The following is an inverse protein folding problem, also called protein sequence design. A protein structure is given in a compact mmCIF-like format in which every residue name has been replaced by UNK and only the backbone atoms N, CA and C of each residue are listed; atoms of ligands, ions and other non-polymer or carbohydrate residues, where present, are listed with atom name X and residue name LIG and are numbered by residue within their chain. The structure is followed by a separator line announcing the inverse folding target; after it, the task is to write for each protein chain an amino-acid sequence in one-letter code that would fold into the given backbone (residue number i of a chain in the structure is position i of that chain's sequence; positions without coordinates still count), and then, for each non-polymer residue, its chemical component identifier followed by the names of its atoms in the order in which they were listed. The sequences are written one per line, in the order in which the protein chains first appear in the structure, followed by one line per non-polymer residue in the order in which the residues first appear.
data_IF_088784471585
#
_entry.id   IF_088784471585
#
_cell.length_a   1.000
_cell.length_b   1.000
_cell.length_c   1.000
_cell.angle_alpha   90.00
_cell.angle_beta   90.00
_cell.angle_gamma   90.00
#
_symmetry.space_group_name_H-M   'P 1'
#
loop_
_entity.id
_entity.type
_entity.pdbx_description
1 polymer ?
#
# COMPACT_ATOMS: atom_id res chain seq x y z
N UNK A 1 -19.17 0.24 21.54
CA UNK A 1 -17.78 -0.63 21.68
C UNK A 1 -16.92 -1.24 22.66
N UNK A 2 -16.77 -1.63 22.89
CA UNK A 2 -15.47 -1.59 23.90
C UNK A 2 -14.26 -1.44 23.62
N UNK A 3 -13.62 -0.48 24.36
CA UNK A 3 -12.01 -0.26 23.26
C UNK A 3 -11.62 -1.48 22.74
N UNK A 4 -11.21 -2.50 22.85
CA UNK A 4 -10.68 -3.53 22.71
C UNK A 4 -11.49 -4.17 20.87
N UNK A 5 -13.00 -3.76 21.20
CA UNK A 5 -13.38 -4.26 19.68
C UNK A 5 -13.12 -2.47 19.07
N UNK A 6 -13.53 -1.38 19.54
CA UNK A 6 -13.24 -0.39 18.71
C UNK A 6 -11.29 -0.57 17.74
N UNK A 7 -10.37 -1.23 18.68
CA UNK A 7 -8.98 -1.33 17.84
C UNK A 7 -8.75 -3.08 17.09
N UNK A 8 -9.60 -3.77 17.84
CA UNK A 8 -9.70 -4.68 16.70
C UNK A 8 -10.46 -4.57 15.35
N UNK A 9 -11.52 -3.80 15.57
CA UNK A 9 -11.95 -3.45 14.17
C UNK A 9 -11.20 -2.12 13.11
N UNK A 10 -10.28 -1.48 13.67
CA UNK A 10 -9.16 -0.55 13.25
C UNK A 10 -8.03 -1.49 12.58
N UNK A 11 -7.63 -2.43 13.53
CA UNK A 11 -6.10 -3.48 12.94
C UNK A 11 -6.57 -4.51 12.36
N UNK A 12 -7.73 -5.28 12.16
CA UNK A 12 -8.28 -6.75 11.51
C UNK A 12 -7.98 -6.65 10.34
N UNK A 13 -8.12 -5.22 9.84
CA UNK A 13 -7.96 -5.25 8.10
C UNK A 13 -6.18 -5.16 7.81
N UNK A 14 -5.88 -4.85 8.59
CA UNK A 14 -3.98 -5.08 8.29
C UNK A 14 -3.57 -6.37 8.53
N UNK A 15 -4.50 -6.82 9.75
CA UNK A 15 -4.07 -8.36 9.90
C UNK A 15 -4.53 -9.12 8.81
N UNK A 16 -5.90 -9.15 7.82
CA UNK A 16 -6.10 -9.42 6.89
C UNK A 16 -4.76 -9.16 5.44
N UNK A 17 -4.37 -8.04 5.55
CA UNK A 17 -3.42 -7.77 4.59
C UNK A 17 -2.41 -8.49 4.72
N UNK A 18 -1.66 -8.99 5.74
CA UNK A 18 -0.84 -9.36 5.82
C UNK A 18 -0.92 -11.28 5.65
N UNK A 19 -2.01 -11.56 5.67
CA UNK A 19 -1.89 -12.83 4.77
C UNK A 19 -2.18 -12.73 3.27
N UNK A 20 -2.75 -11.86 3.07
CA UNK A 20 -3.18 -11.63 1.47
C UNK A 20 -1.73 -11.28 0.93
N UNK A 21 -0.56 -10.33 1.76
CA UNK A 21 0.64 -9.93 1.39
C UNK A 21 1.31 -11.78 1.09
N UNK A 22 1.39 -12.75 2.27
CA UNK A 22 2.36 -13.65 2.21
C UNK A 22 1.51 -14.88 0.93
N UNK A 23 0.67 -14.94 0.63
CA UNK A 23 -0.03 -15.57 -0.64
C UNK A 23 0.13 -15.28 -1.68
N UNK A 24 -0.33 -13.88 -2.18
CA UNK A 24 -0.28 -12.94 -2.98
C UNK A 24 1.04 -13.39 -4.21
N UNK A 25 2.41 -14.08 -4.19
CA UNK A 25 2.95 -13.96 -5.14
C UNK A 25 2.93 -15.45 -5.21
N UNK A 26 2.51 -16.75 -4.41
CA UNK A 26 2.11 -18.26 -4.82
C UNK A 26 0.96 -17.95 -5.79
N UNK A 27 -0.06 -16.85 -5.18
CA UNK A 27 -1.46 -17.26 -6.12
C UNK A 27 -1.15 -16.48 -7.63
N UNK A 28 -0.20 -15.15 -7.61
CA UNK A 28 -0.59 -14.62 -8.99
C UNK A 28 0.83 -15.68 -10.01
N UNK A 29 1.38 -16.53 -9.23
CA UNK A 29 2.43 -17.19 -10.30
C UNK A 29 1.51 -18.88 -10.38
N UNK A 30 0.71 -19.34 -9.97
CA UNK A 30 -0.58 -20.30 -10.30
C UNK A 30 -1.49 -19.76 -11.17
N UNK A 31 -2.69 -18.73 -11.10
CA UNK A 31 -4.03 -18.07 -11.91
C UNK A 31 -3.79 -17.28 -12.49
N UNK A 32 -2.33 -16.38 -12.45
CA UNK A 32 -2.16 -15.71 -13.30
C UNK A 32 -2.14 -14.07 -12.57
N UNK A 33 -1.76 -13.04 -13.20
CA UNK A 33 -1.61 -11.27 -12.48
C UNK A 33 -3.13 -11.19 -12.52
N UNK A 34 -4.01 -11.50 -13.89
CA UNK A 34 -5.31 -11.44 -14.57
C UNK A 34 -6.22 -12.25 -13.35
N UNK A 35 -5.89 -13.30 -12.70
CA UNK A 35 -6.65 -14.30 -11.97
C UNK A 35 -7.00 -13.84 -10.79
N UNK A 36 -5.60 -13.03 -10.29
CA UNK A 36 -5.47 -12.99 -8.80
C UNK A 36 -6.26 -11.57 -8.36
N UNK A 37 -6.22 -10.39 -9.97
CA UNK A 37 -6.97 -9.34 -9.53
C UNK A 37 -8.37 -9.83 -9.71
N UNK A 38 -9.11 -10.82 -10.12
CA UNK A 38 -10.24 -11.74 -10.08
C UNK A 38 -10.61 -12.09 -8.71
N UNK A 39 -9.51 -12.88 -8.48
CA UNK A 39 -10.11 -13.56 -7.23
C UNK A 39 -9.81 -12.63 -5.81
N UNK A 40 -9.13 -11.47 -6.00
CA UNK A 40 -8.92 -10.40 -4.89
C UNK A 40 -10.24 -9.76 -5.24
N UNK A 41 -11.02 -9.16 -6.34
CA UNK A 41 -12.18 -8.42 -6.16
C UNK A 41 -13.28 -8.92 -5.22
N UNK A 42 -13.72 -10.70 -5.91
CA UNK A 42 -14.09 -11.61 -4.83
C UNK A 42 -14.75 -11.34 -3.46
N UNK A 43 -13.04 -11.06 -2.60
CA UNK A 43 -12.95 -10.82 -1.28
C UNK A 43 -13.09 -9.29 -1.09
N UNK A 44 -13.00 -8.29 -1.50
CA UNK A 44 -13.63 -6.87 -1.28
C UNK A 44 -14.98 -7.15 -1.93
N UNK A 45 -15.92 -7.49 -3.20
CA UNK A 45 -17.03 -7.12 -2.96
C UNK A 45 -17.87 -8.17 -1.77
N UNK A 46 -17.48 -9.10 -1.50
CA UNK A 46 -18.11 -10.29 -0.10
C UNK A 46 -17.76 -9.19 0.92
N UNK A 47 -16.89 -8.69 1.61
CA UNK A 47 -16.17 -7.60 2.11
C UNK A 47 -17.04 -6.03 2.82
N UNK A 48 -17.32 -5.69 1.47
CA UNK A 48 -18.24 -4.43 1.46
C UNK A 48 -19.45 -4.69 1.97
N UNK A 49 -20.09 -5.83 1.29
CA UNK A 49 -21.23 -6.13 1.36
C UNK A 49 -21.75 -6.63 2.66
N UNK A 50 -20.56 -7.36 3.36
CA UNK A 50 -20.92 -8.02 4.75
C UNK A 50 -20.59 -6.45 5.88
N UNK A 51 -19.60 -5.44 5.39
CA UNK A 51 -19.95 -4.21 5.93
C UNK A 51 -20.81 -3.20 6.14
N UNK A 52 -21.62 -3.58 4.47
CA UNK A 52 -22.67 -2.76 3.97
C UNK A 52 -24.15 -3.53 5.00
N UNK A 53 -24.48 -4.72 4.75
CA UNK A 53 -25.93 -5.31 5.77
C UNK A 53 -25.16 -5.92 7.01
N UNK A 54 -24.07 -5.38 7.79
CA UNK A 54 -23.94 -5.87 8.87
C UNK A 54 -24.64 -5.49 10.38
N UNK A 55 -25.12 -6.41 10.63
CA UNK A 55 -26.53 -5.57 12.23
C UNK A 55 -24.84 -6.21 13.34
N UNK A 56 -24.16 -6.50 13.28
CA UNK A 56 -23.17 -7.00 14.75
C UNK A 56 -21.93 -6.70 14.38
N UNK A 57 -21.34 -6.29 15.17
CA UNK A 57 -19.53 -6.17 15.36
C UNK A 57 -19.01 -7.10 14.69
N UNK A 58 -19.22 -8.26 14.88
CA UNK A 58 -18.27 -9.41 14.10
C UNK A 58 -18.35 -9.52 12.56
N UNK A 59 -19.71 -9.12 12.21
CA UNK A 59 -19.99 -8.87 10.85
C UNK A 59 -18.99 -8.26 9.86
N UNK A 60 -19.24 -6.40 10.16
CA UNK A 60 -17.78 -5.57 10.28
C UNK A 60 -16.76 -5.52 10.57
N UNK A 61 -16.06 -6.84 11.13
CA UNK A 61 -14.62 -7.43 11.39
C UNK A 61 -14.53 -8.28 10.68
N UNK A 62 -15.58 -9.31 10.63
CA UNK A 62 -15.21 -9.71 9.20
C UNK A 62 -15.18 -9.41 7.87
N UNK A 63 -15.84 -8.80 7.55
CA UNK A 63 -15.79 -7.46 6.41
C UNK A 63 -14.23 -6.86 6.31
N UNK A 64 -14.45 -6.54 7.14
CA UNK A 64 -12.69 -6.17 7.13
C UNK A 64 -11.55 -6.88 7.35
N UNK A 65 -11.46 -7.76 7.59
CA UNK A 65 -10.93 -9.31 7.32
C UNK A 65 -10.69 -9.69 5.70
N UNK A 66 -11.86 -9.57 5.49
CA UNK A 66 -11.77 -10.21 3.99
C UNK A 66 -10.98 -8.91 2.90
N UNK A 67 -11.92 -7.71 3.78
CA UNK A 67 -11.10 -6.75 2.53
C UNK A 67 -9.76 -6.53 2.39
N UNK A 68 -8.97 -6.52 3.77
CA UNK A 68 -7.57 -6.77 3.93
C UNK A 68 -7.54 -7.36 3.55
N UNK A 69 -7.18 -8.88 3.06
CA UNK A 69 -7.38 -9.55 2.13
C UNK A 69 -6.79 -9.14 0.64
N UNK A 70 -7.95 -9.16 0.22
CA UNK A 70 -8.24 -8.61 -0.96
C UNK A 70 -6.67 -7.41 -1.71
N UNK A 71 -6.86 -6.35 -0.10
CA UNK A 71 -6.14 -5.36 -0.25
C UNK A 71 -4.59 -5.95 -0.16
N UNK A 72 -3.93 -6.79 0.53
CA UNK A 72 -2.65 -7.72 0.56
C UNK A 72 -2.57 -8.17 -0.67
N UNK A 73 -3.57 -8.61 -1.59
CA UNK A 73 -3.08 -9.08 -2.85
C UNK A 73 -2.88 -7.67 -4.12
N UNK A 74 -4.19 -7.24 -4.07
CA UNK A 74 -3.84 -5.81 -4.62
C UNK A 74 -2.09 -5.02 -4.52
N UNK A 75 -1.38 -4.63 -3.72
CA UNK A 75 -0.68 -4.39 -2.94
C UNK A 75 0.63 -4.72 -3.97
N UNK A 76 0.76 -5.93 -4.08
CA UNK A 76 1.70 -7.08 -4.76
C UNK A 76 1.20 -6.92 -6.44
N UNK A 77 -0.05 -7.41 -6.90
CA UNK A 77 0.06 -7.49 -8.14
C UNK A 77 -0.32 -6.34 -8.69
N UNK A 78 -0.76 -5.45 -8.65
CA UNK A 78 -1.22 -4.25 -9.35
C UNK A 78 0.08 -3.69 -10.16
N UNK A 79 1.30 -2.88 -9.06
CA UNK A 79 2.66 -3.16 -9.16
C UNK A 79 3.14 -3.47 -10.50
N UNK A 80 3.02 -4.91 -9.86
CA UNK A 80 3.86 -6.25 -10.94
C UNK A 80 3.35 -6.07 -12.01
N UNK A 81 2.04 -6.28 -12.47
CA UNK A 81 1.28 -6.45 -13.48
C UNK A 81 1.29 -5.13 -14.57
N UNK A 82 1.46 -3.76 -13.63
CA UNK A 82 1.73 -2.21 -14.47
C UNK A 82 3.47 -2.60 -14.92
N UNK A 83 3.93 -3.27 -13.94
CA UNK A 83 5.77 -3.24 -14.43
C UNK A 83 5.64 -4.45 -15.29
N UNK A 84 5.17 -5.09 -15.69
CA UNK A 84 5.14 -6.15 -16.80
C UNK A 84 4.50 -5.91 -18.13
N UNK A 85 3.77 -5.21 -17.90
CA UNK A 85 3.25 -4.67 -19.02
C UNK A 85 4.04 -3.16 -20.01
N UNK A 86 4.14 -2.80 -19.13
CA UNK A 86 5.03 -1.32 -19.18
C UNK A 86 6.24 -1.50 -20.34
N UNK A 87 6.27 -0.76 -21.41
CA UNK A 87 8.18 -0.80 -21.74
C UNK A 87 9.03 -0.39 -21.28
N UNK A 88 10.14 -0.39 -20.99
CA UNK A 88 11.49 -0.25 -20.09
C UNK A 88 11.54 1.52 -19.91
N UNK A 89 11.12 2.04 -20.87
CA UNK A 89 11.71 3.67 -20.98
C UNK A 89 10.33 4.33 -19.64
N UNK A 90 9.39 3.75 -20.09
CA UNK A 90 7.77 4.45 -19.05
C UNK A 90 7.66 3.62 -18.03
N UNK A 91 8.34 2.60 -17.51
CA UNK A 91 7.69 1.82 -16.68
C UNK A 91 7.71 2.42 -15.33
N UNK A 92 8.65 3.42 -14.83
CA UNK A 92 8.49 4.03 -13.97
C UNK A 92 6.67 5.19 -13.54
N UNK A 93 6.80 6.20 -14.59
CA UNK A 93 5.30 6.54 -14.58
C UNK A 93 4.57 5.57 -14.73
N UNK A 94 4.01 4.90 -14.99
CA UNK A 94 3.10 3.97 -15.20
C UNK A 94 3.08 3.10 -13.34
N UNK A 95 3.67 3.09 -13.01
CA UNK A 95 4.02 2.46 -11.56
C UNK A 95 3.89 3.61 -10.65
N UNK A 96 4.12 4.44 -10.91
CA UNK A 96 3.76 5.88 -10.42
C UNK A 96 2.74 6.05 -10.64
N UNK A 97 1.91 5.90 -11.68
CA UNK A 97 0.25 6.28 -11.81
C UNK A 97 -0.81 5.58 -10.52
N UNK A 98 -0.05 4.06 -9.79
CA UNK A 98 -1.18 3.80 -9.40
C UNK A 98 -0.96 4.36 -7.67
N UNK A 99 -0.01 5.06 -7.60
CA UNK A 99 0.36 5.61 -6.04
C UNK A 99 -0.81 7.09 -6.22
N UNK A 100 -0.77 7.65 -7.18
CA UNK A 100 -1.12 8.89 -7.14
C UNK A 100 -2.52 8.79 -7.44
N UNK A 101 -3.19 7.19 -8.33
CA UNK A 101 -4.73 7.02 -7.95
C UNK A 101 -5.36 6.52 -6.94
N UNK A 102 -4.13 6.20 -5.75
CA UNK A 102 -4.50 5.65 -4.81
C UNK A 102 -4.99 7.25 -3.93
N UNK A 103 -3.58 7.97 -3.75
CA UNK A 103 -3.98 9.07 -3.21
C UNK A 103 -5.48 9.70 -3.51
N UNK A 104 -5.54 9.85 -5.00
CA UNK A 104 -6.79 10.12 -5.48
C UNK A 104 -8.18 9.25 -5.08
N UNK A 105 -8.14 8.01 -4.82
CA UNK A 105 -9.22 7.42 -4.17
C UNK A 105 -9.57 7.81 -2.91
N UNK A 106 -8.14 7.80 -1.83
CA UNK A 106 -8.53 8.11 -0.66
C UNK A 106 -8.92 9.62 -0.56
N UNK A 107 -8.54 10.37 -1.06
CA UNK A 107 -8.95 11.86 -1.16
C UNK A 107 -10.59 11.96 -1.13
N UNK A 108 -11.02 11.12 -2.60
CA UNK A 108 -12.41 10.96 -2.97
C UNK A 108 -13.04 10.55 -2.00
N UNK A 109 -12.69 9.21 -1.01
CA UNK A 109 -13.61 8.55 0.11
C UNK A 109 -13.82 9.33 1.03
N UNK A 110 -12.72 10.36 1.76
CA UNK A 110 -12.48 11.92 2.57
C UNK A 110 -13.74 12.68 2.51
N UNK A 111 -13.90 12.92 1.29
CA UNK A 111 -15.15 13.91 0.64
C UNK A 111 -16.39 13.25 0.73
N UNK A 112 -16.04 12.17 0.19
CA UNK A 112 -18.19 11.65 0.04
C UNK A 112 -18.33 10.75 1.73
N UNK A 113 -16.82 10.38 2.18
CA UNK A 113 -17.58 9.88 3.59
C UNK A 113 -17.91 11.46 4.85
N UNK A 114 -17.48 12.88 4.41
CA UNK A 114 -17.76 13.74 5.32
C UNK A 114 -19.53 14.03 5.30
N UNK A 115 -20.17 13.79 3.66
CA UNK A 115 -21.77 13.92 3.40
C UNK A 115 -22.32 12.44 3.67
N UNK A 116 -22.18 11.53 3.38
CA UNK A 116 -22.44 9.74 3.60
C UNK A 116 -22.71 9.44 4.50
N UNK A 117 -23.52 8.83 4.98
CA UNK A 117 -23.82 7.59 5.96
C UNK A 117 -22.67 6.18 5.95
N UNK A 118 -22.15 5.88 6.95
CA UNK A 118 -21.10 5.04 6.89
C UNK A 118 -21.86 3.67 5.87
N UNK A 119 -22.89 2.96 5.85
CA UNK A 119 -23.49 2.48 5.39
C UNK A 119 -23.52 2.33 3.94
N UNK A 120 -24.09 3.78 2.99
CA UNK A 120 -23.92 4.05 2.06
C UNK A 120 -22.55 4.56 1.26
N UNK A 121 -21.40 4.81 1.91
CA UNK A 121 -20.08 4.72 1.79
C UNK A 121 -19.41 3.30 1.18
N UNK A 122 -19.74 2.51 2.24
CA UNK A 122 -19.65 1.05 2.05
C UNK A 122 -20.29 0.50 0.67
N UNK A 123 -21.60 0.88 0.45
CA UNK A 123 -22.02 0.43 -1.00
C UNK A 123 -21.53 1.35 -2.32
N UNK A 124 -20.60 2.84 -2.03
CA UNK A 124 -20.50 3.26 -3.06
C UNK A 124 -19.01 2.91 -3.16
N UNK A 125 -18.10 2.10 -2.63
CA UNK A 125 -17.34 1.02 -2.45
C UNK A 125 -17.23 0.03 -3.02
N UNK A 126 -18.27 -0.97 -3.70
CA UNK A 126 -18.88 -1.81 -4.69
C UNK A 126 -18.56 -1.35 -6.02
N UNK A 127 -18.84 0.26 -6.41
CA UNK A 127 -18.80 0.73 -8.06
C UNK A 127 -17.50 0.66 -8.18
N UNK A 128 -16.41 0.81 -7.76
CA UNK A 128 -15.08 0.48 -8.15
C UNK A 128 -14.88 -0.77 -8.68
N UNK A 129 -14.87 -1.61 -7.46
CA UNK A 129 -14.89 -3.36 -7.79
C UNK A 129 -15.55 -3.91 -8.60
N UNK A 130 -17.13 -3.34 -9.02
CA UNK A 130 -17.79 -3.87 -10.32
C UNK A 130 -16.96 -3.23 -11.34
N UNK A 131 -16.64 -2.56 -11.27
CA UNK A 131 -15.91 -1.73 -12.56
C UNK A 131 -14.58 -2.43 -12.97
N UNK A 132 -13.56 -2.81 -11.53
CA UNK A 132 -12.47 -3.40 -12.41
C UNK A 132 -12.94 -5.18 -12.19
N UNK A 133 -13.51 -5.63 -12.32
CA UNK A 133 -14.69 -6.55 -12.33
C UNK A 133 -14.74 -7.34 -13.95
N UNK A 134 -15.61 -5.86 -14.78
CA UNK A 134 -15.71 -5.50 -15.62
C UNK A 134 -14.37 -5.51 -16.79
N UNK A 135 -13.70 -4.71 -16.30
CA UNK A 135 -12.63 -3.89 -17.11
C UNK A 135 -11.21 -4.73 -17.18
N UNK A 136 -11.33 -6.14 -16.24
CA UNK A 136 -10.48 -7.30 -16.14
C UNK A 136 -10.63 -7.89 -17.79
N UNK A 137 -12.16 -8.01 -18.31
CA UNK A 137 -12.24 -8.62 -19.23
C UNK A 137 -11.27 -8.86 -20.01
N UNK A 138 -11.52 -7.23 -20.54
CA UNK A 138 -10.44 -6.43 -21.63
C UNK A 138 -9.14 -6.20 -21.74
N UNK A 139 -8.69 -6.54 -20.73
CA UNK A 139 -7.04 -6.50 -20.30
C UNK A 139 -6.65 -7.84 -20.69
N UNK A 140 -5.01 -7.95 -21.67
CA UNK A 140 -4.45 -9.42 -21.60
C UNK A 140 -3.56 -9.60 -19.95
N UNK A 141 -3.29 -10.83 -20.29
CA UNK A 141 -2.10 -11.41 -19.36
C UNK A 141 -0.99 -11.05 -19.24
N UNK A 142 -0.44 -11.14 -17.94
CA UNK A 142 1.27 -10.16 -18.24
C UNK A 142 2.28 -11.32 -19.15
N UNK A 143 2.51 -10.76 -20.60
CA UNK A 143 3.65 -12.07 -21.31
C UNK A 143 4.76 -12.19 -20.72
N UNK A 144 5.14 -11.77 -19.90
CA UNK A 144 6.33 -12.60 -18.41
C UNK A 144 5.68 -13.73 -18.21
N UNK A 145 4.24 -13.77 -17.48
CA UNK A 145 4.05 -15.19 -17.13
C UNK A 145 3.68 -16.54 -17.90
N UNK A 146 3.10 -15.57 -19.05
CA UNK A 146 2.63 -16.64 -20.22
C UNK A 146 3.96 -17.31 -20.85
N UNK A 147 5.26 -16.77 -21.05
CA UNK A 147 6.48 -16.83 -20.80
C UNK A 147 6.86 -18.39 -19.57
N UNK A 148 6.66 -17.84 -18.57
CA UNK A 148 7.33 -18.93 -17.61
C UNK A 148 6.18 -20.01 -17.80
N UNK A 149 4.86 -19.47 -18.24
CA UNK A 149 3.99 -21.14 -18.43
C UNK A 149 4.45 -21.88 -19.60
N UNK A 150 5.38 -21.48 -20.26
CA UNK A 150 5.61 -22.11 -21.84
C UNK A 150 4.52 -21.54 -23.26
N UNK A 151 3.47 -20.63 -22.65
CA UNK A 151 2.07 -20.69 -23.52
C UNK A 151 3.20 -18.83 -24.77
N UNK A 152 4.19 -19.66 -25.47
CA UNK A 152 5.27 -19.12 -26.37
C UNK A 152 4.10 -17.86 -27.23
N UNK A 153 3.38 -18.30 -27.81
CA UNK A 153 1.98 -17.90 -28.86
C UNK A 153 1.34 -17.22 -28.13
N UNK A 154 0.58 -17.34 -27.01
CA UNK A 154 -0.13 -16.16 -26.06
C UNK A 154 0.69 -15.14 -25.77
N UNK A 155 2.06 -15.28 -24.80
CA UNK A 155 2.80 -14.19 -24.79
C UNK A 155 2.65 -13.25 -25.90
N UNK A 156 3.64 -13.59 -27.31
CA UNK A 156 3.53 -12.98 -28.25
C UNK A 156 2.09 -12.27 -29.16
N UNK A 157 1.09 -12.88 -28.51
CA UNK A 157 -0.31 -12.11 -28.97
C UNK A 157 -0.78 -11.03 -27.95
N UNK A 158 0.08 -11.53 -26.56
CA UNK A 158 -0.64 -10.45 -25.58
C UNK A 158 0.22 -9.17 -25.60
N UNK A 159 1.38 -9.53 -26.38
CA UNK A 159 2.50 -8.14 -26.28
C UNK A 159 2.13 -7.33 -28.04
N UNK A 160 1.17 -8.14 -28.67
CA UNK A 160 1.27 -7.53 -30.01
C UNK A 160 -0.53 -6.64 -29.50
N UNK A 161 -1.11 -7.17 -28.68
CA UNK A 161 -2.22 -6.46 -28.32
C UNK A 161 -1.40 -5.13 -27.12
N UNK A 162 -0.53 -5.07 -26.92
CA UNK A 162 -0.08 -3.87 -25.59
C UNK A 162 0.50 -3.06 -26.51
N UNK A 163 1.44 -3.48 -27.38
CA UNK A 163 2.20 -2.50 -28.47
C UNK A 163 1.98 -2.49 -29.53
N UNK A 164 0.54 -2.45 -29.71
CA UNK A 164 0.05 -2.62 -31.14
C UNK A 164 0.35 -3.43 -32.35
N UNK A 165 -1.02 -3.81 -33.34
CA UNK A 165 -0.94 -4.66 -34.69
C UNK A 165 0.73 -4.24 -35.05
N UNK A 166 1.29 -3.50 -35.61
CA UNK A 166 1.83 -3.46 -36.39
C UNK A 166 3.68 -3.04 -35.98
N UNK A 167 3.79 -3.14 -34.57
CA UNK A 167 5.08 -3.28 -34.23
C UNK A 167 5.38 -4.65 -34.32
N UNK A 168 6.66 -4.63 -34.28
CA UNK A 168 7.44 -6.37 -33.87
C UNK A 168 7.94 -6.58 -32.60
N UNK A 169 7.38 -6.98 -31.81
CA UNK A 169 7.40 -7.53 -30.92
C UNK A 169 8.08 -8.68 -30.72
N UNK A 170 9.38 -9.17 -31.72
CA UNK A 170 9.88 -10.63 -31.48
C UNK A 170 10.81 -10.46 -30.87
N UNK A 171 11.64 -9.53 -31.02
CA UNK A 171 12.65 -8.95 -29.86
C UNK A 171 12.68 -8.94 -28.49
N UNK A 172 11.29 -8.09 -28.05
CA UNK A 172 11.24 -7.69 -26.69
C UNK A 172 10.67 -9.64 -25.89
N UNK A 173 9.95 -10.31 -26.86
CA UNK A 173 9.53 -11.48 -26.49
C UNK A 173 10.72 -12.43 -26.40
N UNK A 174 11.45 -12.32 -27.04
CA UNK A 174 12.91 -13.39 -27.02
C UNK A 174 13.96 -12.76 -25.83
N UNK A 175 13.90 -11.21 -25.81
CA UNK A 175 14.82 -10.87 -24.27
C UNK A 175 14.03 -11.26 -23.52
N UNK A 176 12.72 -11.63 -22.89
CA UNK A 176 11.70 -12.24 -21.91
C UNK A 176 12.33 -13.57 -22.03
N UNK A 177 12.13 -14.02 -22.85
CA UNK A 177 12.77 -15.76 -22.74
C UNK A 177 13.99 -16.19 -22.33
N UNK A 178 15.30 -15.17 -22.74
CA UNK A 178 16.63 -15.38 -22.23
C UNK A 178 16.68 -15.09 -21.21
N UNK A 179 15.95 -13.85 -20.17
CA UNK A 179 16.10 -13.49 -19.07
C UNK A 179 15.40 -14.79 -18.12
N UNK A 180 13.84 -15.65 -18.63
CA UNK A 180 13.62 -16.64 -17.60
C UNK A 180 14.12 -17.64 -17.99
N UNK A 181 15.06 -18.15 -18.97
CA UNK A 181 16.41 -19.17 -19.10
C UNK A 181 17.22 -18.80 -17.75
N UNK A 182 17.66 -17.80 -17.83
CA UNK A 182 18.87 -17.64 -16.69
C UNK A 182 18.53 -17.54 -15.51
N UNK A 183 16.98 -17.04 -15.13
CA UNK A 183 16.47 -17.41 -13.99
C UNK A 183 16.05 -18.63 -13.46
N UNK A 184 15.83 -19.71 -14.16
CA UNK A 184 15.40 -20.88 -14.12
C UNK A 184 16.19 -21.77 -13.59
N UNK A 185 18.18 -21.48 -14.61
CA UNK A 185 18.98 -21.90 -14.11
C UNK A 185 19.65 -21.61 -12.46
N UNK A 186 19.02 -20.34 -12.28
CA UNK A 186 19.41 -19.85 -10.76
C UNK A 186 19.22 -20.86 -9.72
N UNK A 187 20.19 -20.99 -8.58
CA UNK A 187 19.88 -22.00 -7.44
C UNK A 187 18.49 -20.93 -6.91
N UNK A 188 17.38 -22.03 -6.55
CA UNK A 188 16.24 -21.57 -5.78
C UNK A 188 16.45 -21.54 -4.50
N UNK A 189 16.56 -20.12 -3.69
CA UNK A 189 17.12 -19.90 -2.61
C UNK A 189 16.42 -20.29 -1.22
N UNK A 190 16.43 -21.26 -0.48
CA UNK A 190 15.49 -21.39 0.34
C UNK A 190 15.58 -20.47 1.05
N UNK A 191 14.43 -20.17 2.32
CA UNK A 191 14.13 -18.61 3.54
C UNK A 191 15.05 -18.77 4.14
N UNK A 192 16.01 -19.77 4.68
CA UNK A 192 16.90 -20.28 5.58
C UNK A 192 18.15 -19.77 4.98
N UNK A 193 18.24 -19.38 3.80
CA UNK A 193 19.26 -19.06 3.42
C UNK A 193 19.76 -17.51 3.20
N UNK A 194 18.57 -17.19 3.53
CA UNK A 194 18.73 -15.57 3.99
C UNK A 194 19.31 -14.81 4.89
N UNK A 195 19.36 -16.18 6.51
CA UNK A 195 19.85 -15.75 7.56
C UNK A 195 21.67 -15.70 7.78
N UNK A 196 22.13 -16.11 6.42
CA UNK A 196 23.59 -16.07 6.31
C UNK A 196 24.06 -14.95 6.37
N UNK A 197 25.26 -14.69 7.11
CA UNK A 197 26.18 -13.75 7.64
C UNK A 197 26.20 -12.75 6.29
N UNK A 198 26.29 -13.36 5.29
CA UNK A 198 26.62 -12.65 4.21
C UNK A 198 25.41 -11.68 3.54
N UNK A 199 24.15 -11.70 4.01
CA UNK A 199 22.81 -10.97 3.74
C UNK A 199 22.62 -10.54 4.93
N UNK A 200 22.87 -10.70 6.49
CA UNK A 200 22.43 -10.09 7.53
C UNK A 200 22.38 -8.73 7.90
N UNK A 201 23.66 -7.72 6.83
CA UNK A 201 23.81 -6.02 6.95
C UNK A 201 22.48 -5.80 6.12
N UNK A 202 22.00 -6.35 4.69
CA UNK A 202 20.82 -6.44 3.93
C UNK A 202 19.46 -6.60 4.59
N UNK A 203 19.54 -7.39 5.54
CA UNK A 203 18.59 -7.88 6.09
C UNK A 203 18.26 -7.07 7.00
N UNK A 204 19.32 -6.69 8.09
CA UNK A 204 18.66 -5.09 8.95
C UNK A 204 18.56 -3.96 8.55
N UNK A 205 18.79 -3.90 7.62
CA UNK A 205 18.65 -2.55 6.58
C UNK A 205 17.24 -2.15 6.63
N UNK A 206 17.26 -3.37 5.52
CA UNK A 206 15.56 -3.96 5.09
C UNK A 206 14.25 -3.86 5.94
N UNK A 207 14.62 -4.94 6.80
CA UNK A 207 13.29 -5.16 8.06
C UNK A 207 13.93 -3.66 9.51
N UNK A 208 14.74 -3.39 9.12
CA UNK A 208 14.95 -1.78 10.27
C UNK A 208 14.24 -0.69 9.76
N UNK A 209 14.00 -0.69 8.60
CA UNK A 209 13.66 0.75 7.94
C UNK A 209 12.00 0.08 7.55
N UNK A 210 11.50 -0.69 7.38
CA UNK A 210 9.97 -1.12 7.73
C UNK A 210 9.56 -1.23 8.74
N UNK A 211 10.20 -1.73 10.08
CA UNK A 211 10.06 -1.53 11.47
C UNK A 211 10.09 -0.05 11.69
N UNK A 212 10.61 1.27 11.37
CA UNK A 212 11.01 2.10 11.50
C UNK A 212 9.85 3.03 10.88
N UNK A 213 9.18 2.39 9.73
CA UNK A 213 7.97 2.80 9.07
C UNK A 213 6.50 3.02 9.53
N UNK A 214 6.46 1.63 10.18
CA UNK A 214 5.18 1.31 11.13
C UNK A 214 5.56 1.80 12.45
N UNK A 215 6.72 1.70 13.22
CA UNK A 215 6.75 2.38 14.45
C UNK A 215 6.38 3.95 14.95
N UNK A 216 7.14 4.63 13.32
CA UNK A 216 6.53 6.25 13.52
C UNK A 216 5.33 6.37 13.81
N UNK A 217 4.31 5.52 14.03
CA UNK A 217 2.84 5.67 14.37
C UNK A 217 1.94 6.42 13.00
N UNK A 218 2.16 5.73 11.70
CA UNK A 218 1.93 6.05 10.44
C UNK A 218 0.26 5.12 10.59
N UNK A 219 0.59 4.19 10.24
CA UNK A 219 -0.63 3.38 11.01
C UNK A 219 -1.97 3.95 12.21
N UNK A 220 -1.54 4.45 13.19
CA UNK A 220 -1.82 4.73 14.11
C UNK A 220 -2.81 6.29 13.87
N UNK A 221 -1.70 6.90 12.98
CA UNK A 221 -2.36 8.45 12.50
C UNK A 221 -3.25 8.21 11.14
N UNK A 222 -3.23 7.25 10.90
CA UNK A 222 -4.03 7.42 9.31
C UNK A 222 -5.25 6.41 9.37
N UNK A 223 -5.12 5.71 10.47
CA UNK A 223 -6.48 5.00 10.47
C UNK A 223 -7.34 5.39 12.18
N UNK A 224 -7.09 6.22 12.54
CA UNK A 224 -7.49 6.76 13.98
C UNK A 224 -7.34 8.64 13.62
N UNK A 225 -7.55 8.90 12.50
CA UNK A 225 -7.14 10.63 12.16
C UNK A 225 -8.48 11.34 12.32
N UNK A 226 -9.92 11.01 12.19
CA UNK A 226 -10.87 11.45 12.61
C UNK A 226 -10.91 11.83 13.81
N UNK A 227 -10.37 10.60 14.69
CA UNK A 227 -10.72 10.52 16.53
C UNK A 227 -9.69 11.28 16.98
N UNK A 228 -8.23 11.61 16.08
CA UNK A 228 -7.21 12.47 16.07
C UNK A 228 -7.51 14.10 16.08
N UNK A 229 -8.00 14.41 15.13
CA UNK A 229 -8.94 15.80 15.06
C UNK A 229 -9.75 15.66 16.26
N UNK A 230 -11.12 15.10 16.53
CA UNK A 230 -12.14 15.72 17.38
C UNK A 230 -11.26 15.74 18.26
N UNK A 231 -10.50 15.01 19.20
CA UNK A 231 -9.76 14.91 20.67
C UNK A 231 -8.65 16.11 20.55
N UNK A 232 -8.57 16.36 19.03
CA UNK A 232 -7.57 18.04 19.31
C UNK A 232 -8.19 19.04 19.16
N UNK A 233 -9.61 19.13 19.32
CA UNK A 233 -11.04 20.62 19.06
C UNK A 233 -11.33 20.78 18.10
N UNK A 234 -10.76 19.70 16.93
CA UNK A 234 -11.09 19.81 15.24
C UNK A 234 -12.23 19.29 14.91
N UNK A 235 -13.47 19.31 14.30
CA UNK A 235 -14.55 18.51 13.48
C UNK A 235 -13.97 17.62 12.72
N UNK A 236 -13.83 16.33 13.10
CA UNK A 236 -13.46 15.06 12.00
C UNK A 236 -13.89 15.04 10.21
N UNK A 237 -15.01 16.08 10.08
CA UNK A 237 -15.45 16.56 8.72
C UNK A 237 -14.56 17.82 8.10
N UNK A 238 -13.79 18.07 8.82
CA UNK A 238 -13.47 19.69 8.48
C UNK A 238 -11.72 18.87 8.12
N UNK A 239 -10.86 17.90 9.11
CA UNK A 239 -9.98 17.21 9.03
C UNK A 239 -10.14 16.50 7.87
N UNK A 240 -11.10 15.92 7.57
CA UNK A 240 -10.95 14.79 6.57
C UNK A 240 -10.76 15.78 5.30
N UNK A 241 -12.08 16.87 5.12
CA UNK A 241 -11.27 17.22 4.36
C UNK A 241 -10.15 18.35 3.82
N UNK A 242 -9.75 18.63 4.58
CA UNK A 242 -8.11 19.29 4.54
C UNK A 242 -7.45 18.46 3.98
N UNK A 243 -7.26 16.89 4.68
CA UNK A 243 -6.81 16.09 4.52
C UNK A 243 -7.13 15.05 2.87
N UNK A 244 -8.10 15.34 2.12
CA UNK A 244 -8.87 15.44 1.01
C UNK A 244 -7.67 15.87 -0.18
N UNK A 245 -7.84 17.38 0.18
CA UNK A 245 -6.86 18.54 -0.79
C UNK A 245 -5.83 18.07 -0.72
N UNK A 246 -4.80 17.70 0.20
CA UNK A 246 -3.28 17.60 0.62
C UNK A 246 -3.05 16.07 -0.17
N UNK A 247 -3.39 15.22 0.18
CA UNK A 247 -3.57 14.07 -0.44
C UNK A 247 -2.93 13.84 -1.79
N UNK A 248 -3.23 14.06 -2.99
CA UNK A 248 -3.15 14.30 -4.19
C UNK A 248 -1.54 15.23 -4.40
N UNK A 249 -1.49 16.38 -3.72
CA UNK A 249 -0.32 17.24 -4.38
C UNK A 249 0.44 16.32 -3.15
N UNK A 250 0.69 16.56 -1.89
CA UNK A 250 2.03 15.54 -1.53
C UNK A 250 2.62 14.44 -2.20
N UNK A 251 1.73 13.90 -3.15
CA UNK A 251 2.50 12.36 -4.02
C UNK A 251 3.03 12.55 -4.95
N UNK A 252 2.07 14.14 -5.64
CA UNK A 252 3.49 14.48 -6.63
C UNK A 252 4.14 14.60 -6.38
N UNK A 253 4.48 15.74 -4.84
CA UNK A 253 5.56 15.99 -4.36
C UNK A 253 6.96 15.21 -4.30
N UNK A 254 6.29 14.01 -3.99
CA UNK A 254 7.21 13.08 -3.16
C UNK A 254 7.52 12.02 -4.60
N UNK A 255 7.40 12.21 -6.04
CA UNK A 255 7.18 11.23 -7.06
C UNK A 255 8.91 12.76 -7.19
N UNK A 256 8.95 13.95 -7.50
CA UNK A 256 9.68 15.01 -8.01
C UNK A 256 11.00 15.00 -6.80
N UNK A 257 10.62 14.81 -5.82
CA UNK A 257 11.86 15.01 -4.78
C UNK A 257 12.79 13.84 -4.68
N UNK A 258 12.13 12.55 -5.15
CA UNK A 258 12.65 10.86 -5.14
C UNK A 258 14.08 11.22 -6.21
N UNK A 259 13.26 11.76 -7.46
CA UNK A 259 14.03 11.99 -8.76
C UNK A 259 15.50 13.13 -8.47
N UNK A 260 15.28 13.87 -7.82
CA UNK A 260 16.17 15.18 -7.66
C UNK A 260 17.07 15.03 -6.80
N UNK A 261 16.70 14.23 -5.32
CA UNK A 261 17.99 14.61 -4.24
C UNK A 261 18.08 13.61 -3.69
N UNK A 262 17.70 12.29 -4.73
CA UNK A 262 18.48 10.67 -3.89
C UNK A 262 17.60 10.52 -2.46
N UNK A 263 18.15 9.16 -2.62
CA UNK A 263 17.11 8.47 -1.22
C UNK A 263 17.45 8.60 0.39
N UNK A 264 18.78 8.52 0.62
CA UNK A 264 19.20 9.04 1.76
C UNK A 264 19.01 10.42 2.34
N UNK A 265 19.04 11.23 1.71
CA UNK A 265 18.59 12.58 2.35
C UNK A 265 17.41 13.03 2.42
N UNK A 266 16.52 12.63 1.51
CA UNK A 266 14.83 12.58 1.80
C UNK A 266 14.48 11.31 3.01
N UNK A 267 15.27 10.56 3.16
CA UNK A 267 14.83 9.47 4.50
C UNK A 267 14.92 9.97 5.30
N UNK A 268 16.29 10.66 5.76
CA UNK A 268 16.50 11.71 7.04
C UNK A 268 15.80 12.91 7.19
N UNK A 269 15.04 13.77 6.05
CA UNK A 269 14.64 15.06 6.32
C UNK A 269 13.10 14.38 6.77
N UNK A 270 12.63 13.40 6.35
CA UNK A 270 10.79 12.77 6.46
C UNK A 270 11.07 12.44 7.67
N UNK A 271 12.21 11.43 8.45
CA UNK A 271 12.00 11.34 9.82
C UNK A 271 12.50 12.65 10.83
N UNK A 272 12.96 13.57 10.72
CA UNK A 272 13.16 14.89 11.12
C UNK A 272 12.02 15.41 11.12
N UNK A 273 11.07 15.82 10.03
CA UNK A 273 9.97 16.23 9.71
C UNK A 273 8.77 15.39 10.50
N UNK A 274 8.78 14.17 10.79
CA UNK A 274 7.67 13.36 11.09
C UNK A 274 8.05 13.81 13.23
N UNK A 275 9.26 13.53 13.08
CA UNK A 275 9.62 13.76 14.42
C UNK A 275 9.15 15.09 15.02
N UNK A 276 9.01 16.22 14.46
CA UNK A 276 8.72 17.06 14.97
C UNK A 276 7.25 17.66 14.91
N UNK A 277 6.68 17.06 14.21
CA UNK A 277 5.40 17.42 13.61
C UNK A 277 4.54 16.55 15.10
N UNK A 278 5.30 15.08 15.07
CA UNK A 278 4.83 14.36 16.54
C UNK A 278 4.99 14.65 17.52
N UNK A 279 6.09 15.92 17.65
CA UNK A 279 5.95 16.40 18.90
C UNK A 279 4.92 17.65 18.67
N UNK A 280 4.96 18.32 17.93
CA UNK A 280 4.01 19.63 17.80
C UNK A 280 2.60 19.01 17.98
N UNK A 281 2.31 17.64 17.64
CA UNK A 281 0.74 17.02 18.17
C UNK A 281 0.89 16.58 19.97
N UNK A 282 1.71 16.39 19.73
CA UNK A 282 1.80 15.83 21.44
C UNK A 282 1.73 17.34 22.09
N UNK A 283 2.21 18.27 21.65
CA UNK A 283 2.15 19.87 22.69
C UNK A 283 0.78 19.93 22.81
N UNK A 284 0.17 20.05 21.42
CA UNK A 284 -1.26 20.37 21.11
C UNK A 284 -2.00 19.60 22.19
N UNK A 285 -1.38 17.76 22.51
CA UNK A 285 -2.64 17.44 23.32
C UNK A 285 -2.34 18.05 24.95
N UNK A 286 -1.16 18.43 24.99
CA UNK A 286 -0.75 18.49 26.47
C UNK A 286 -1.01 20.03 26.49
N UNK A 287 -1.47 20.95 26.00
CA UNK A 287 -2.13 22.00 26.21
C UNK A 287 -3.53 22.25 26.27
N UNK A 288 -4.14 20.87 25.37
CA UNK A 288 -5.60 20.44 25.71
C UNK A 288 -5.68 19.99 27.15
N UNK A 289 -4.88 19.34 27.48
CA UNK A 289 -5.37 18.74 29.07
C UNK A 289 -5.28 19.59 30.54
N UNK A 290 -3.98 20.81 29.73
CA UNK A 290 -4.15 21.98 30.70
C UNK A 290 -5.25 22.90 30.71
N UNK A 291 -6.00 22.66 29.58
CA UNK A 291 -6.94 24.31 29.28
C UNK A 291 -6.30 25.28 28.95
N UNK A 292 -4.68 25.54 28.38
CA UNK A 292 -4.26 26.47 28.49
C UNK A 292 -4.33 26.22 26.44
N UNK A 293 -4.22 27.55 25.97
CA UNK A 293 -4.21 27.79 24.42
C UNK A 293 -5.18 27.03 23.60
N UNK A 294 -6.69 27.41 24.08
CA UNK A 294 -7.76 26.22 23.65
C UNK A 294 -7.77 26.52 22.00
N UNK A 295 -7.81 28.19 21.84
CA UNK A 295 -8.12 28.73 20.56
C UNK A 295 -7.11 28.52 19.36
N UNK A 296 -5.93 27.96 19.92
CA UNK A 296 -4.79 27.58 19.28
C UNK A 296 -4.29 26.20 18.98
N UNK A 297 -5.43 24.95 19.97
CA UNK A 297 -4.93 23.67 19.84
C UNK A 297 -5.58 23.03 18.63
N UNK A 298 -6.75 23.34 17.96
CA UNK A 298 -6.69 22.65 16.57
C UNK A 298 -6.37 22.93 15.98
N UNK A 299 -5.87 24.49 15.57
CA UNK A 299 -4.55 24.90 14.40
C UNK A 299 -3.29 24.03 14.74
N UNK A 300 -2.93 23.74 16.43
CA UNK A 300 -1.64 22.57 15.93
C UNK A 300 -2.30 21.28 16.01
N UNK A 301 -3.17 20.86 15.96
CA UNK A 301 -3.28 19.20 16.05
C UNK A 301 -3.91 19.56 14.34
N UNK A 302 -3.93 20.52 13.47
CA UNK A 302 -4.14 20.13 12.48
C UNK A 302 -3.25 20.57 11.54
N UNK A 303 -1.81 21.49 11.54
CA UNK A 303 -0.52 21.65 11.17
C UNK A 303 0.39 20.37 11.76
N UNK A 304 0.26 19.60 12.98
CA UNK A 304 0.59 18.62 13.19
C UNK A 304 0.41 16.92 12.96
N UNK A 305 -1.12 16.88 12.01
CA UNK A 305 -1.40 15.71 11.63
C UNK A 305 -1.01 15.81 9.68
N UNK A 306 -1.08 17.24 9.55
CA UNK A 306 -0.82 17.31 7.85
C UNK A 306 0.41 17.17 7.47
N UNK A 307 1.46 18.07 8.55
CA UNK A 307 2.92 17.91 8.28
C UNK A 307 3.54 16.49 8.42
N UNK A 308 3.06 15.64 9.36
CA UNK A 308 3.23 14.32 10.08
C UNK A 308 3.07 13.69 8.90
N UNK A 309 1.66 13.46 7.86
CA UNK A 309 1.20 12.83 6.40
C UNK A 309 1.95 13.25 5.66
N UNK A 310 2.45 14.65 5.13
CA UNK A 310 3.07 15.11 4.32
C UNK A 310 5.01 14.83 3.88
N UNK A 311 5.85 14.63 5.26
CA UNK A 311 6.51 14.29 5.82
C UNK A 311 7.08 13.08 5.54
N UNK A 312 6.29 11.98 5.78
CA UNK A 312 5.85 10.68 5.75
C UNK A 312 6.02 10.36 4.47
N UNK A 313 4.90 11.03 3.40
CA UNK A 313 4.94 11.16 2.31
C UNK A 313 6.41 11.06 1.20
N UNK A 314 6.95 11.93 1.48
CA UNK A 314 8.26 12.46 1.05
C UNK A 314 9.57 11.58 0.72
N UNK A 315 9.14 10.16 2.13
CA UNK A 315 10.43 9.49 2.29
C UNK A 315 10.39 8.53 2.99
N UNK A 316 9.70 8.34 4.21
CA UNK A 316 9.38 7.07 4.69
C UNK A 316 8.33 6.42 4.43
N UNK A 317 7.14 6.74 3.71
CA UNK A 317 6.32 6.29 3.21
C UNK A 317 6.60 5.08 1.86
N UNK A 318 7.24 5.61 0.72
CA UNK A 318 7.78 4.88 -0.33
C UNK A 318 9.30 4.13 -0.43
N UNK A 319 9.98 5.14 0.08
CA UNK A 319 11.72 4.83 0.18
C UNK A 319 11.68 3.02 0.77
N UNK A 320 11.62 2.94 1.64
CA UNK A 320 11.73 1.76 2.59
C UNK A 320 11.67 0.81 1.33
N UNK A 321 9.77 0.70 0.60
CA UNK A 321 10.31 -0.83 -0.57
C UNK A 321 10.98 -0.59 -1.58
N UNK A 322 11.43 1.03 -2.24
CA UNK A 322 12.34 1.24 -3.52
C UNK A 322 13.77 0.38 -2.48
N UNK A 323 14.25 1.14 -1.26
CA UNK A 323 15.90 0.84 -0.91
C UNK A 323 15.72 -1.13 -0.43
N UNK A 324 14.67 -1.49 -0.47
CA UNK A 324 14.32 -3.43 0.43
C UNK A 324 15.12 -3.39 -1.39
N UNK A 325 14.27 -3.11 -2.46
CA UNK A 325 14.50 -4.02 -3.92
C UNK A 325 15.97 -3.67 -4.44
N UNK A 326 16.70 -2.91 -4.05
CA UNK A 326 17.63 -2.61 -4.72
C UNK A 326 19.31 -2.73 -3.89
N UNK A 327 18.45 -3.09 -2.71
CA UNK A 327 19.76 -3.78 -1.60
C UNK A 327 19.63 -5.72 -1.68
N UNK A 328 19.00 -6.02 -1.82
CA UNK A 328 19.23 -7.23 -2.18
C UNK A 328 19.01 -8.15 -3.24
N UNK A 329 20.26 -9.14 -3.29
CA UNK A 329 20.50 -9.43 -4.58
C UNK A 329 19.90 -10.23 -4.98
N UNK A 330 19.58 -10.74 -6.47
CA UNK A 330 18.17 -11.34 -6.90
C UNK A 330 18.06 -12.42 -6.45
N UNK A 331 18.91 -13.24 -6.20
CA UNK A 331 19.19 -14.83 -5.90
C UNK A 331 18.07 -15.21 -4.76
N UNK A 332 18.18 -13.78 -3.57
CA UNK A 332 17.08 -14.00 -2.21
C UNK A 332 16.12 -12.87 -2.38
N UNK A 333 16.11 -12.03 -3.13
CA UNK A 333 15.53 -10.96 -3.41
C UNK A 333 13.72 -11.08 -3.31
N UNK A 334 13.34 -12.19 -3.64
CA UNK A 334 11.78 -12.83 -3.22
C UNK A 334 11.53 -12.96 -1.94
N UNK A 335 12.43 -13.95 -1.15
CA UNK A 335 12.62 -14.79 -0.14
C UNK A 335 12.41 -13.49 1.13
N UNK A 336 13.38 -12.47 0.45
CA UNK A 336 13.59 -11.24 1.92
C UNK A 336 13.06 -10.66 1.41
N UNK A 337 12.12 -9.91 0.34
CA UNK A 337 10.66 -9.59 0.23
C UNK A 337 9.77 -9.81 0.56
N UNK A 338 9.69 -10.93 0.87
CA UNK A 338 8.12 -11.47 1.87
C UNK A 338 8.77 -11.47 3.23
N UNK A 339 9.60 -11.73 3.71
CA UNK A 339 10.06 -11.52 5.47
C UNK A 339 9.72 -10.20 5.43
N UNK A 340 10.03 -8.96 4.43
CA UNK A 340 10.38 -7.75 4.86
C UNK A 340 8.91 -7.07 4.93
N UNK A 341 7.96 -7.91 3.75
CA UNK A 341 6.32 -6.90 3.82
C UNK A 341 5.83 -8.00 4.73
N UNK A 342 5.77 -9.10 5.67
CA UNK A 342 5.40 -9.93 6.30
C UNK A 342 5.58 -9.01 8.11
N UNK A 343 6.95 -8.66 8.30
CA UNK A 343 7.09 -7.50 9.30
C UNK A 343 6.56 -6.27 9.16
N UNK A 344 6.24 -5.70 7.78
CA UNK A 344 5.86 -4.43 7.58
C UNK A 344 4.26 -4.80 8.20
N UNK A 345 3.46 -6.08 7.83
CA UNK A 345 2.27 -5.79 7.78
C UNK A 345 2.05 -5.90 9.36
N UNK A 346 2.62 -7.18 9.90
CA UNK A 346 2.90 -7.26 11.36
C UNK A 346 2.81 -6.36 11.99
N UNK A 347 3.74 -5.34 12.28
CA UNK A 347 3.93 -3.99 13.02
C UNK A 347 2.91 -2.94 12.75
N UNK A 348 2.41 -3.07 11.46
CA UNK A 348 1.03 -2.22 11.27
C UNK A 348 0.32 -2.59 12.30
N UNK A 349 -0.12 -4.06 11.92
CA UNK A 349 -1.06 -4.62 13.00
C UNK A 349 -0.94 -4.09 14.73
N UNK A 350 0.28 -4.39 15.00
CA UNK A 350 0.55 -4.16 16.51
C UNK A 350 0.17 -2.81 16.63
N UNK A 351 1.05 -1.88 15.84
CA UNK A 351 0.56 -0.24 16.00
C UNK A 351 -0.72 -0.08 15.75
N UNK A 352 -1.68 -0.67 15.28
CA UNK A 352 -3.21 -0.62 15.41
C UNK A 352 -4.04 -0.42 16.31
N UNK A 353 -3.81 -1.77 16.67
CA UNK A 353 -4.03 -2.50 17.99
C UNK A 353 -3.55 -1.79 19.15
N UNK A 354 -2.66 -1.36 19.18
CA UNK A 354 -1.98 -0.38 20.36
C UNK A 354 -2.30 0.80 20.44
N UNK A 355 -2.62 1.35 19.70
CA UNK A 355 -3.29 3.14 19.54
C UNK A 355 -4.63 2.74 19.97
N UNK A 356 -4.76 2.34 21.60
CA UNK A 356 -5.87 2.74 22.20
C UNK A 356 -5.97 4.40 22.40
N UNK A 357 -7.54 4.69 22.37
CA UNK A 357 -7.57 6.31 22.50
C UNK A 357 -7.95 5.92 24.21
#
# INVERSE_FOLDING_TARGET
LSVAQYSMFGSIMTFGGMFGAIFSGKVADLIGRKGTMWFAQIFCIVGWLAIAFGKDATWLDAGRLSIGFAVGLFSYVIPVYIAEITPKHVRGAFVFSNLLMQSCGVSLYYVIGTFVHWRKLALIGLIPCALQVVTLFFIPESPRLLEKWGREKECRASLQRLRGNDVDVSEEANAIKETMVLFDKGPKSRVIELFQKRYARCLVIGLGLMLLQQLSGSSGIVFYVGSVFEKGGLPSSIGSMILAVILVPKSLLGLILVEKIGRRPLLLTSISGMSFFSLLLSFSFCFRSYGMLDEFTPILTCIGVVGFISTYAIGMGGLPWIIMSEIFPMNVKVSAGSLVTLANWSFSWIVAFAYNF
#
